data_IF_966964633031
#
_entry.id   IF_966964633031
#
_cell.length_a   1.000
_cell.length_b   1.000
_cell.length_c   1.000
_cell.angle_alpha   90.00
_cell.angle_beta   90.00
_cell.angle_gamma   90.00
#
_symmetry.space_group_name_H-M   'P 1'
#
loop_
_entity.id
_entity.type
_entity.pdbx_description
1 polymer ?
#
# COMPACT_ATOMS: atom_id res chain seq x y z
N UNK A 1 -14.44 16.96 -41.96
CA UNK A 1 -13.63 17.18 -40.81
C UNK A 1 -12.86 16.28 -40.18
N UNK A 2 -12.26 15.67 -40.41
CA UNK A 2 -10.22 15.53 -40.20
C UNK A 2 -9.89 16.30 -38.70
N UNK A 3 -9.94 15.01 -37.85
CA UNK A 3 -8.77 14.42 -38.12
C UNK A 3 -9.01 13.30 -36.78
N UNK A 4 -7.96 11.75 -37.38
CA UNK A 4 -7.77 10.96 -36.49
C UNK A 4 -6.83 11.60 -35.59
N UNK A 5 -6.78 10.71 -34.04
CA UNK A 5 -5.86 10.01 -33.46
C UNK A 5 -6.03 9.26 -32.37
N UNK A 6 -6.43 8.12 -32.23
CA UNK A 6 -5.88 6.78 -31.75
C UNK A 6 -4.75 7.38 -31.33
N UNK A 7 -4.33 8.20 -30.34
CA UNK A 7 -3.03 7.83 -29.71
C UNK A 7 -3.69 7.77 -28.18
N UNK A 8 -4.30 6.43 -27.87
CA UNK A 8 -4.45 5.51 -27.02
C UNK A 8 -2.79 4.99 -26.66
N UNK A 9 -2.31 5.87 -26.32
CA UNK A 9 -0.73 5.00 -26.03
C UNK A 9 -0.92 4.49 -24.95
N UNK A 10 -0.71 2.87 -25.49
CA UNK A 10 -0.66 1.80 -24.43
C UNK A 10 0.73 2.55 -23.13
N UNK A 11 0.61 1.76 -22.10
CA UNK A 11 1.65 2.04 -21.37
C UNK A 11 2.72 1.43 -21.60
N UNK A 12 3.65 3.19 -21.55
CA UNK A 12 4.97 2.28 -21.88
C UNK A 12 5.59 1.08 -20.95
N UNK A 13 6.43 0.50 -21.81
CA UNK A 13 6.82 -0.70 -20.97
C UNK A 13 7.80 -0.19 -19.85
N UNK A 14 8.42 0.62 -20.12
CA UNK A 14 8.93 1.14 -18.92
C UNK A 14 8.27 1.63 -17.60
N UNK A 15 7.27 1.98 -18.39
CA UNK A 15 6.10 2.84 -17.21
C UNK A 15 5.61 1.63 -16.65
N UNK A 16 5.14 0.89 -17.18
CA UNK A 16 4.53 -0.60 -16.83
C UNK A 16 5.50 -1.54 -15.81
N UNK A 17 6.58 -1.32 -16.09
CA UNK A 17 7.45 -2.29 -15.22
C UNK A 17 8.09 -1.19 -14.01
N UNK A 18 7.61 -0.41 -13.35
CA UNK A 18 7.80 0.51 -12.45
C UNK A 18 6.25 0.32 -12.07
N UNK A 19 5.88 0.71 -12.05
CA UNK A 19 4.29 0.53 -11.32
C UNK A 19 4.09 -1.45 -10.40
N UNK A 20 4.52 -2.30 -11.78
CA UNK A 20 4.53 -3.38 -11.30
C UNK A 20 5.56 -3.77 -10.51
N UNK A 21 6.85 -3.38 -10.53
CA UNK A 21 8.28 -3.44 -9.28
C UNK A 21 7.61 -2.58 -8.32
N UNK A 22 6.62 -2.12 -8.17
CA UNK A 22 6.05 -1.07 -7.08
C UNK A 22 5.14 -1.73 -6.15
N UNK A 23 4.05 -2.31 -6.95
CA UNK A 23 3.55 -3.92 -6.40
C UNK A 23 3.76 -4.72 -5.97
N UNK A 24 4.85 -5.32 -6.71
CA UNK A 24 5.61 -6.27 -5.96
C UNK A 24 6.64 -5.94 -4.65
N UNK A 25 6.54 -5.03 -4.47
CA UNK A 25 7.33 -4.05 -2.96
C UNK A 25 6.23 -4.08 -1.89
N UNK A 26 5.18 -3.90 -2.25
CA UNK A 26 4.02 -3.57 -1.54
C UNK A 26 3.52 -5.13 -0.97
N UNK A 27 3.46 -6.05 -1.96
CA UNK A 27 3.49 -7.60 -1.72
C UNK A 27 4.36 -8.43 -0.49
N UNK A 28 5.73 -7.90 -1.16
CA UNK A 28 6.53 -7.93 -0.05
C UNK A 28 6.14 -7.29 1.38
N UNK A 29 6.43 -6.12 1.07
CA UNK A 29 6.35 -5.73 2.83
C UNK A 29 5.46 -6.12 3.84
N UNK A 30 4.12 -6.62 2.44
CA UNK A 30 2.69 -7.50 3.87
C UNK A 30 2.95 -8.32 4.02
N UNK A 31 4.11 -9.00 3.38
CA UNK A 31 4.79 -10.56 3.50
C UNK A 31 5.75 -10.55 5.24
N UNK A 32 6.80 -9.50 4.58
CA UNK A 32 7.36 -8.78 5.90
C UNK A 32 7.16 -8.57 7.18
N UNK A 33 5.88 -7.96 6.94
CA UNK A 33 5.02 -7.31 7.91
C UNK A 33 4.64 -8.23 8.77
N UNK A 34 3.81 -9.23 8.09
CA UNK A 34 3.11 -10.58 8.76
C UNK A 34 3.75 -11.83 9.39
N UNK A 35 5.31 -11.69 8.75
CA UNK A 35 6.38 -12.58 9.42
C UNK A 35 7.00 -11.69 10.59
N UNK A 36 7.11 -10.84 9.77
CA UNK A 36 8.38 -9.89 11.30
C UNK A 36 7.94 -10.20 13.04
N UNK A 37 6.76 -10.33 13.36
CA UNK A 37 6.33 -11.04 14.66
C UNK A 37 6.20 -12.14 14.57
N UNK A 38 7.18 -12.55 15.11
CA UNK A 38 6.81 -14.34 15.72
C UNK A 38 6.01 -14.59 16.03
N UNK A 39 5.28 -14.18 17.11
CA UNK A 39 4.19 -14.19 17.50
C UNK A 39 2.50 -13.48 17.31
N UNK A 40 2.70 -12.69 15.76
CA UNK A 40 1.20 -12.55 15.05
C UNK A 40 0.99 -13.86 14.50
N UNK A 41 1.89 -14.58 13.92
CA UNK A 41 1.88 -16.49 13.01
C UNK A 41 1.94 -17.46 14.04
N UNK A 42 1.83 -17.49 14.93
CA UNK A 42 1.87 -18.82 16.38
C UNK A 42 -0.10 -18.58 16.37
N UNK A 43 -0.26 -19.56 15.05
CA UNK A 43 -1.69 -20.69 15.50
C UNK A 43 -1.82 -21.15 16.61
N UNK A 44 -2.97 -21.23 16.64
CA UNK A 44 -3.48 -21.41 18.26
C UNK A 44 -3.34 -22.91 18.58
N UNK A 45 -2.74 -23.68 18.33
CA UNK A 45 -1.71 -25.23 18.67
C UNK A 45 -1.08 -24.94 19.55
N UNK A 46 -2.01 -25.94 20.59
CA UNK A 46 -2.30 -26.48 21.96
C UNK A 46 -0.54 -26.48 22.42
N UNK A 47 0.09 -26.63 21.39
CA UNK A 47 1.55 -26.84 21.73
C UNK A 47 2.48 -25.63 21.41
N UNK A 48 1.78 -24.58 21.33
CA UNK A 48 2.45 -23.18 20.84
C UNK A 48 3.44 -22.96 21.69
N UNK A 49 4.64 -22.41 21.93
CA UNK A 49 5.26 -22.05 22.57
C UNK A 49 4.96 -20.24 23.10
N UNK A 50 4.31 -20.02 24.15
CA UNK A 50 3.76 -18.84 24.45
C UNK A 50 4.97 -17.81 24.20
N UNK A 51 4.97 -16.79 23.24
CA UNK A 51 5.16 -15.58 23.25
C UNK A 51 6.11 -14.85 24.43
N UNK A 52 7.61 -14.95 24.56
CA UNK A 52 8.53 -14.75 25.86
C UNK A 52 8.80 -12.84 25.71
N UNK A 53 8.78 -12.41 26.54
CA UNK A 53 9.05 -10.73 26.86
C UNK A 53 10.16 -10.59 25.67
N UNK A 54 11.36 -11.27 25.28
CA UNK A 54 12.10 -10.69 24.28
C UNK A 54 11.48 -10.62 22.61
N UNK A 55 10.56 -11.48 22.58
CA UNK A 55 10.12 -11.51 21.25
C UNK A 55 9.10 -10.37 20.95
N UNK A 56 7.89 -10.13 22.41
CA UNK A 56 7.26 -8.85 22.09
C UNK A 56 7.89 -7.80 22.26
N UNK A 57 8.70 -7.46 23.01
CA UNK A 57 9.90 -6.24 22.78
C UNK A 57 10.25 -5.90 21.45
N UNK A 58 10.90 -7.03 20.78
CA UNK A 58 11.50 -6.84 19.12
C UNK A 58 10.12 -6.54 18.66
N UNK A 59 9.15 -7.27 18.55
CA UNK A 59 8.33 -6.71 18.11
C UNK A 59 7.52 -5.41 17.85
N UNK A 60 7.57 -4.73 19.31
CA UNK A 60 7.04 -3.58 19.91
C UNK A 60 8.43 -2.52 19.47
N UNK A 61 9.47 -2.88 19.06
CA UNK A 61 10.76 -1.93 18.63
C UNK A 61 10.66 -1.64 17.04
N UNK A 62 10.50 -2.68 16.70
CA UNK A 62 10.15 -2.77 14.85
C UNK A 62 9.20 -2.17 14.29
N UNK A 63 7.85 -2.50 14.77
CA UNK A 63 6.93 -1.91 14.26
C UNK A 63 6.75 -0.60 13.95
N UNK A 64 7.61 0.61 14.69
CA UNK A 64 7.70 2.22 14.37
C UNK A 64 8.24 2.09 12.65
N UNK A 65 9.37 1.36 12.21
CA UNK A 65 10.55 1.33 10.91
C UNK A 65 9.30 0.24 10.06
N UNK A 66 8.38 -0.13 10.45
CA UNK A 66 7.17 -0.87 9.11
C UNK A 66 6.02 0.46 8.73
N UNK A 67 5.52 1.39 9.72
CA UNK A 67 4.70 2.25 9.94
C UNK A 67 5.55 3.41 8.68
N UNK A 68 6.96 3.64 9.07
CA UNK A 68 7.12 5.08 8.17
C UNK A 68 7.55 4.26 7.32
N UNK A 69 7.90 2.86 6.63
CA UNK A 69 8.66 2.59 5.61
C UNK A 69 7.30 2.11 4.56
N UNK A 70 6.18 1.54 5.06
CA UNK A 70 4.82 1.97 4.09
C UNK A 70 4.23 3.05 3.61
N UNK A 71 4.52 4.60 4.51
CA UNK A 71 4.20 5.26 4.28
C UNK A 71 5.50 5.86 2.98
N UNK A 72 6.26 6.25 3.23
CA UNK A 72 7.00 6.24 2.20
C UNK A 72 6.94 5.58 0.79
N UNK A 73 6.34 4.09 1.45
CA UNK A 73 6.78 3.60 -0.34
C UNK A 73 5.27 4.03 -1.11
N UNK A 74 4.12 4.27 -0.43
CA UNK A 74 3.29 4.48 -0.43
C UNK A 74 3.37 6.09 -1.29
N UNK A 75 3.75 7.19 -0.68
CA UNK A 75 3.86 8.08 -1.27
C UNK A 75 4.66 8.36 -2.66
N UNK A 76 5.76 7.86 -2.34
CA UNK A 76 6.68 7.44 -3.69
C UNK A 76 5.52 7.00 -4.74
N UNK A 77 5.32 5.77 -4.93
CA UNK A 77 4.41 5.04 -5.96
C UNK A 77 3.34 5.79 -6.04
N UNK A 78 2.48 6.26 -5.66
CA UNK A 78 1.11 7.66 -5.63
C UNK A 78 1.78 8.46 -6.71
N UNK A 79 2.88 9.46 -6.12
CA UNK A 79 3.54 10.38 -7.20
C UNK A 79 4.31 9.75 -8.22
N UNK A 80 4.98 8.87 -8.69
CA UNK A 80 4.80 7.66 -9.69
C UNK A 80 3.49 7.85 -10.86
N UNK A 81 2.56 6.74 -10.26
CA UNK A 81 1.35 6.78 -10.93
C UNK A 81 0.70 8.02 -11.22
N UNK A 82 0.55 9.66 -10.61
CA UNK A 82 -0.11 10.23 -10.70
C UNK A 82 1.16 11.48 -11.84
N UNK A 83 2.30 11.23 -12.04
CA UNK A 83 3.34 11.57 -13.06
C UNK A 83 2.87 10.48 -14.34
N UNK A 84 2.74 9.14 -14.30
CA UNK A 84 2.36 8.71 -15.36
C UNK A 84 1.37 8.54 -16.41
N UNK A 85 0.33 8.56 -15.14
CA UNK A 85 -1.17 9.47 -15.45
C UNK A 85 -1.60 11.01 -15.91
N UNK A 86 -0.55 11.71 -15.65
CA UNK A 86 -0.55 12.85 -16.74
C UNK A 86 0.13 13.01 -17.44
N UNK A 87 1.42 12.15 -17.61
CA UNK A 87 2.36 12.18 -18.79
C UNK A 87 1.20 11.88 -20.01
N UNK A 88 -0.49 11.34 -20.30
CA UNK A 88 -0.94 11.00 -21.39
C UNK A 88 -1.48 12.09 -21.61
N UNK A 89 -1.93 12.17 -22.82
CA UNK A 89 -1.94 13.44 -23.86
C UNK A 89 -3.38 13.97 -23.15
N UNK A 90 -4.98 13.38 -23.04
CA UNK A 90 -6.02 13.77 -22.15
C UNK A 90 -5.96 13.65 -20.76
N UNK A 91 -5.16 13.46 -20.48
CA UNK A 91 -5.33 13.60 -18.53
C UNK A 91 -4.49 14.61 -18.04
N UNK A 92 -5.63 15.41 -17.70
CA UNK A 92 -5.11 16.42 -16.77
C UNK A 92 -5.24 16.86 -15.42
N UNK A 93 -5.11 17.56 -14.21
CA UNK A 93 -5.21 17.79 -13.19
C UNK A 93 -6.92 18.47 -13.25
N UNK A 94 -7.52 18.39 -13.74
CA UNK A 94 -8.97 18.63 -13.82
C UNK A 94 -10.05 17.46 -14.32
N UNK A 95 -9.60 16.49 -15.20
CA UNK A 95 -9.59 15.36 -15.08
C UNK A 95 -10.31 14.54 -14.09
N UNK A 96 -11.63 14.26 -14.48
CA UNK A 96 -12.89 13.63 -12.96
C UNK A 96 -11.74 12.31 -12.56
N UNK A 97 -11.22 11.28 -13.29
CA UNK A 97 -11.25 10.08 -12.50
C UNK A 97 -9.35 10.58 -12.57
N UNK A 98 -8.79 11.16 -12.55
CA UNK A 98 -7.25 11.92 -12.15
C UNK A 98 -7.74 12.15 -10.30
N UNK A 99 -8.88 13.09 -10.77
CA UNK A 99 -9.26 14.20 -9.67
C UNK A 99 -9.53 12.35 -8.26
N UNK A 100 -10.47 11.78 -8.65
CA UNK A 100 -10.51 10.70 -7.81
C UNK A 100 -9.56 9.37 -7.18
N UNK A 101 -9.17 9.53 -8.12
CA UNK A 101 -7.73 8.74 -7.71
C UNK A 101 -6.65 9.40 -7.09
N UNK A 102 -6.46 10.19 -7.36
CA UNK A 102 -5.61 11.78 -6.25
C UNK A 102 -6.12 11.41 -5.06
N UNK A 103 -7.67 11.96 -5.19
CA UNK A 103 -8.45 12.07 -4.17
C UNK A 103 -7.99 10.68 -2.92
N UNK A 104 -8.30 9.51 -3.91
CA UNK A 104 -7.68 8.13 -2.66
C UNK A 104 -6.55 7.88 -2.26
N UNK A 105 -5.49 8.18 -3.01
CA UNK A 105 -4.35 8.46 -2.66
C UNK A 105 -4.18 9.13 -1.09
N UNK A 106 -4.64 10.38 -1.28
CA UNK A 106 -4.81 11.28 -0.17
C UNK A 106 -5.36 10.41 1.27
N UNK A 107 -6.55 9.62 0.77
CA UNK A 107 -7.37 8.93 1.88
C UNK A 107 -6.65 7.69 2.55
N UNK A 108 -5.94 7.57 1.15
CA UNK A 108 -4.83 6.20 1.73
C UNK A 108 -3.62 6.81 2.83
N UNK A 109 -3.32 7.95 2.50
CA UNK A 109 -2.09 8.52 3.28
C UNK A 109 -2.44 9.15 4.11
N UNK A 110 -3.43 9.59 4.77
CA UNK A 110 -4.39 9.77 5.89
C UNK A 110 -4.44 8.55 6.96
N UNK A 111 -5.13 7.66 6.32
CA UNK A 111 -5.45 6.25 7.33
C UNK A 111 -3.97 5.88 7.62
N UNK A 112 -2.56 5.87 6.56
CA UNK A 112 -1.41 5.58 7.04
C UNK A 112 -1.07 6.41 8.49
N UNK A 113 -0.76 7.22 8.39
CA UNK A 113 -1.31 8.15 9.36
C UNK A 113 -1.67 8.16 10.22
N UNK A 114 -2.65 8.15 10.19
CA UNK A 114 -3.63 7.38 11.60
C UNK A 114 -3.22 6.41 12.62
N UNK A 115 -2.70 4.94 11.51
CA UNK A 115 -2.44 4.44 11.78
C UNK A 115 -0.89 4.02 12.35
N UNK A 116 -0.11 4.89 12.03
CA UNK A 116 0.91 5.91 12.95
C UNK A 116 1.03 6.22 14.43
N UNK A 117 -0.36 7.18 14.25
CA UNK A 117 -0.45 7.99 15.30
C UNK A 117 -0.90 6.57 16.20
N UNK A 118 -1.99 5.90 16.12
CA UNK A 118 -2.39 4.70 17.40
C UNK A 118 -1.10 4.12 17.54
N UNK A 119 -0.25 3.33 16.54
CA UNK A 119 0.84 2.79 16.99
C UNK A 119 1.83 3.60 18.39
N UNK A 120 1.48 4.89 18.26
CA UNK A 120 2.50 5.85 18.95
C UNK A 120 1.50 6.24 20.58
N UNK A 121 0.38 6.37 20.31
CA UNK A 121 -0.52 6.18 20.99
C UNK A 121 -0.96 5.07 22.11
N UNK A 122 -0.50 4.09 22.02
CA UNK A 122 -1.06 2.52 22.49
C UNK A 122 0.05 2.52 23.64
N UNK A 123 -0.52 2.67 25.11
CA UNK A 123 -0.20 1.95 26.04
C UNK A 123 0.78 0.61 25.96
N UNK A 124 1.44 0.58 26.79
CA UNK A 124 2.56 -0.94 27.04
C UNK A 124 1.96 -2.25 27.35
N UNK A 125 0.68 -2.05 27.20
CA UNK A 125 -0.50 -3.28 27.44
C UNK A 125 -0.96 -3.73 26.45
N UNK A 126 -0.87 -3.60 25.47
CA UNK A 126 -1.50 -3.69 23.60
C UNK A 126 -0.64 -5.02 23.65
N UNK A 127 -1.39 -6.09 22.95
CA UNK A 127 -0.82 -7.35 22.58
C UNK A 127 0.15 -7.39 21.15
N UNK A 128 1.27 -6.51 20.84
CA UNK A 128 2.36 -6.29 19.56
C UNK A 128 1.45 -7.37 18.45
N UNK A 129 1.68 -8.62 18.47
CA UNK A 129 1.10 -9.47 17.54
C UNK A 129 -0.35 -9.38 17.42
N UNK A 130 -0.88 -8.97 17.78
CA UNK A 130 -2.54 -8.26 17.04
C UNK A 130 -2.22 -7.42 16.67
N UNK A 131 -1.88 -6.31 16.91
CA UNK A 131 -1.39 -4.84 16.13
C UNK A 131 -0.82 -5.28 14.70
N UNK A 132 0.04 -6.00 14.72
CA UNK A 132 0.61 -6.57 13.53
C UNK A 132 -0.22 -7.47 12.75
N UNK A 133 -0.96 -8.54 12.92
CA UNK A 133 -2.20 -8.87 12.50
C UNK A 133 -3.61 -7.78 11.98
N UNK A 134 -3.72 -6.73 12.84
CA UNK A 134 -4.90 -5.69 12.45
C UNK A 134 -4.35 -5.15 11.32
N UNK A 135 -2.71 -4.41 11.63
CA UNK A 135 -2.27 -3.83 10.56
C UNK A 135 -2.05 -4.34 8.65
N UNK A 136 -1.50 -5.49 8.72
CA UNK A 136 -1.20 -6.48 7.86
C UNK A 136 -2.81 -6.29 7.35
N UNK A 137 -3.65 -6.99 8.15
CA UNK A 137 -4.97 -6.77 7.15
C UNK A 137 -5.48 -5.53 6.76
N UNK A 138 -5.42 -4.63 7.83
CA UNK A 138 -6.01 -3.14 7.00
C UNK A 138 -5.47 -2.56 5.48
N UNK A 139 -4.14 -2.71 5.85
CA UNK A 139 -3.27 -2.65 4.68
C UNK A 139 -3.45 -3.47 3.22
N UNK A 140 -3.64 -5.04 3.34
CA UNK A 140 -3.93 -5.23 2.54
C UNK A 140 -5.73 -4.84 2.19
N UNK A 141 -6.56 -5.09 2.97
CA UNK A 141 -7.52 -4.92 2.26
C UNK A 141 -7.75 -3.43 1.57
N UNK A 142 -7.29 -2.23 2.54
CA UNK A 142 -6.85 -1.11 1.61
C UNK A 142 -6.26 -1.18 0.07
N UNK A 143 -5.21 -1.50 -0.10
CA UNK A 143 -4.30 -1.66 -1.13
C UNK A 143 -5.46 -2.46 -2.54
N UNK A 144 -5.90 -3.82 -1.91
CA UNK A 144 -6.62 -4.45 -2.83
C UNK A 144 -8.01 -3.62 -3.18
N UNK A 145 -8.14 -2.69 -2.61
CA UNK A 145 -9.94 -1.93 -2.50
C UNK A 145 -9.37 -0.99 -3.86
N UNK A 146 -7.97 -0.28 -3.52
CA UNK A 146 -7.77 0.83 -4.38
C UNK A 146 -7.23 -0.15 -5.82
N UNK A 147 -6.66 -0.94 -5.49
CA UNK A 147 -5.93 -1.98 -7.19
C UNK A 147 -7.45 -2.03 -7.88
N UNK A 148 -8.40 -2.75 -7.29
CA UNK A 148 -9.41 -2.70 -8.18
C UNK A 148 -10.51 -1.91 -8.15
N UNK A 149 -10.44 -0.71 -7.73
CA UNK A 149 -10.93 0.39 -7.67
C UNK A 149 -10.85 1.69 -9.31
N UNK A 150 -9.10 1.58 -9.24
CA UNK A 150 -8.30 2.81 -9.82
C UNK A 150 -7.39 1.95 -10.74
N UNK A 151 -6.23 1.56 -9.87
CA UNK A 151 -5.09 0.85 -10.91
C UNK A 151 -5.35 0.01 -11.85
N UNK A 152 -6.10 -1.30 -11.92
CA UNK A 152 -6.68 -2.23 -12.74
C UNK A 152 -7.45 -1.62 -13.91
N UNK A 153 -8.50 -0.28 -13.28
CA UNK A 153 -9.11 0.26 -14.35
C UNK A 153 -7.89 0.93 -15.47
N UNK A 154 -7.33 1.69 -14.86
CA UNK A 154 -6.41 2.68 -15.52
C UNK A 154 -5.10 1.56 -16.03
N UNK A 155 -4.76 0.74 -15.63
CA UNK A 155 -4.09 -0.27 -16.82
C UNK A 155 -4.94 -0.93 -17.35
N UNK A 156 -5.96 -1.66 -17.90
CA UNK A 156 -6.92 -1.87 -18.75
C UNK A 156 -6.92 -0.86 -19.73
N UNK A 157 -7.50 0.29 -19.02
CA UNK A 157 -7.75 1.53 -20.25
C UNK A 157 -6.27 1.66 -21.24
N UNK A 158 -5.10 1.38 -20.78
CA UNK A 158 -4.14 1.49 -21.21
C UNK A 158 -3.68 0.56 -22.04
N UNK A 159 -4.24 -1.02 -22.64
CA UNK A 159 -3.51 -1.94 -23.51
C UNK A 159 -4.90 -1.78 -24.76
N UNK A 160 -5.57 -0.96 -24.27
CA UNK A 160 -6.42 -0.19 -26.31
C UNK A 160 -5.47 0.33 -27.10
#
# INVERSE_FOLDING_TARGET
MVTHNQAIKALSPADYLIIEKEHLLFDKFLIDLRNTCACSSLNQHPDCERCDHEKMTSCQGRLPSYLFYISDLAAKHFEHEEQIMLSRPHVTEQYEYFRAHRQAHLEIMDKLQALTDACFSVDSTNNPAETYRQFHQELSDMFEAHDHAFDDPFIQSTKT
#
